data_IF_505607388675
#
_entry.id   IF_505607388675
#
_cell.length_a   1.000
_cell.length_b   1.000
_cell.length_c   1.000
_cell.angle_alpha   90.00
_cell.angle_beta   90.00
_cell.angle_gamma   90.00
#
_symmetry.space_group_name_H-M   'P 1'
#
loop_
_entity.id
_entity.type
_entity.pdbx_description
1 polymer ?
#
# COMPACT_ATOMS: atom_id res chain seq x y z
N UNK A 1 5.85 -19.35 19.50
CA UNK A 1 5.22 -18.15 18.83
C UNK A 1 6.01 -17.75 17.50
N UNK A 2 5.91 -18.04 16.25
CA UNK A 2 6.27 -17.50 14.94
C UNK A 2 6.60 -16.30 15.72
N UNK A 3 7.89 -15.48 15.16
CA UNK A 3 7.74 -13.95 14.83
C UNK A 3 6.46 -13.01 14.18
N UNK A 4 5.98 -12.27 14.84
CA UNK A 4 5.15 -11.58 14.11
C UNK A 4 5.35 -10.47 13.10
N UNK A 5 5.03 -10.78 11.78
CA UNK A 5 5.64 -10.15 10.60
C UNK A 5 4.34 -9.20 10.38
N UNK A 6 4.96 -7.62 10.40
CA UNK A 6 4.26 -6.75 10.02
C UNK A 6 4.03 -6.70 8.55
N UNK A 7 2.64 -6.46 8.13
CA UNK A 7 2.42 -6.84 6.82
C UNK A 7 1.60 -5.28 6.37
N UNK A 8 2.47 -4.57 5.50
CA UNK A 8 1.89 -3.09 4.91
C UNK A 8 1.49 -3.37 3.40
N UNK A 9 -0.10 -3.44 3.45
CA UNK A 9 -0.69 -3.35 1.96
C UNK A 9 -0.84 -1.82 1.57
N UNK A 10 -0.21 -1.89 0.19
CA UNK A 10 0.01 -0.96 -0.94
C UNK A 10 -0.52 -1.04 -2.05
N UNK A 11 -1.08 -0.01 -3.05
CA UNK A 11 -1.31 -0.04 -3.91
C UNK A 11 -0.27 -0.28 -4.86
N UNK A 12 -0.23 -1.18 -6.54
CA UNK A 12 0.58 -1.20 -7.54
C UNK A 12 1.28 -0.37 -7.93
N UNK A 13 0.66 1.00 -7.61
CA UNK A 13 1.25 2.16 -8.84
C UNK A 13 2.52 2.13 -8.13
N UNK A 14 3.48 2.96 -9.11
CA UNK A 14 5.18 3.00 -8.67
C UNK A 14 4.83 3.94 -7.39
N UNK A 15 4.68 4.56 -7.26
CA UNK A 15 4.58 6.32 -6.15
C UNK A 15 4.17 5.18 -4.85
N UNK A 16 2.85 4.31 -4.98
CA UNK A 16 2.48 3.75 -3.87
C UNK A 16 3.40 2.43 -2.96
N UNK A 17 3.96 2.18 -4.29
CA UNK A 17 5.17 1.28 -3.74
C UNK A 17 6.54 1.93 -3.28
N UNK A 18 6.69 2.87 -4.27
CA UNK A 18 7.80 3.69 -3.44
C UNK A 18 7.31 4.23 -1.99
N UNK A 19 6.48 4.69 -1.47
CA UNK A 19 5.63 4.94 -0.47
C UNK A 19 6.32 3.58 0.72
N UNK A 20 5.28 2.93 0.21
CA UNK A 20 5.33 1.70 1.06
C UNK A 20 6.80 1.08 1.47
N UNK A 21 7.87 1.23 0.66
CA UNK A 21 8.84 0.76 0.84
C UNK A 21 9.99 1.60 1.46
N UNK A 22 9.61 3.01 1.69
CA UNK A 22 10.20 4.31 2.08
C UNK A 22 9.91 3.78 3.71
N UNK A 23 8.43 3.69 4.02
CA UNK A 23 8.06 3.46 5.49
C UNK A 23 8.47 1.66 5.98
N UNK A 24 8.54 0.81 5.27
CA UNK A 24 9.30 -0.28 5.70
C UNK A 24 10.91 0.08 5.58
N UNK A 25 11.53 0.71 5.09
CA UNK A 25 12.58 1.34 5.78
C UNK A 25 12.69 1.64 6.70
N UNK A 26 12.19 2.95 7.52
CA UNK A 26 12.62 3.48 8.09
C UNK A 26 11.95 2.64 9.37
N UNK A 27 10.89 1.80 9.26
CA UNK A 27 10.82 0.73 10.45
C UNK A 27 11.88 -0.15 10.54
N UNK A 28 11.93 -0.65 9.97
CA UNK A 28 13.19 -1.38 10.21
C UNK A 28 14.65 -0.88 10.44
N UNK A 29 14.85 0.36 10.38
CA UNK A 29 15.64 0.96 10.65
C UNK A 29 15.91 1.62 12.48
N UNK A 30 14.28 1.46 12.29
CA UNK A 30 13.91 2.02 14.26
C UNK A 30 13.61 1.15 14.94
N UNK A 31 13.29 -0.19 14.37
CA UNK A 31 13.32 -1.45 15.31
C UNK A 31 14.05 -2.84 14.80
N UNK A 32 15.45 -2.94 14.74
CA UNK A 32 15.94 -3.80 14.43
C UNK A 32 15.54 -5.30 14.85
N UNK A 33 15.29 -5.79 13.76
CA UNK A 33 14.70 -7.32 13.83
C UNK A 33 13.29 -7.48 13.91
N UNK A 34 12.94 -6.15 13.29
CA UNK A 34 11.12 -6.52 12.88
C UNK A 34 11.21 -6.73 11.07
N UNK A 35 10.49 -7.73 11.14
CA UNK A 35 10.33 -8.21 10.14
C UNK A 35 9.25 -7.91 9.16
N UNK A 36 9.67 -7.16 7.83
CA UNK A 36 8.24 -6.37 7.27
C UNK A 36 7.97 -6.79 5.48
N UNK A 37 7.02 -7.04 5.73
CA UNK A 37 6.14 -7.55 4.27
C UNK A 37 5.26 -6.56 3.54
N UNK A 38 5.31 -6.44 2.16
CA UNK A 38 4.63 -5.53 1.51
C UNK A 38 3.88 -6.64 0.63
N UNK A 39 2.31 -6.29 1.08
CA UNK A 39 1.15 -7.03 0.47
C UNK A 39 0.90 -5.82 -0.82
N UNK A 40 0.76 -6.13 -1.96
CA UNK A 40 0.33 -5.11 -2.95
C UNK A 40 -1.16 -5.88 -3.39
N UNK A 41 -2.16 -4.86 -3.61
CA UNK A 41 -3.46 -4.53 -3.96
C UNK A 41 -3.44 -4.23 -4.93
N UNK A 42 -4.88 -4.35 -5.69
CA UNK A 42 -5.62 -3.55 -6.76
C UNK A 42 -7.00 -2.70 -5.94
N UNK A 43 -7.16 -1.55 -6.15
CA UNK A 43 -8.45 -0.84 -5.97
C UNK A 43 -9.46 -0.95 -6.83
N UNK A 44 -10.94 -0.22 -6.86
CA UNK A 44 -11.67 0.02 -7.64
C UNK A 44 -11.00 1.32 -8.73
N UNK A 45 -10.74 2.00 -8.07
CA UNK A 45 -9.61 3.36 -8.79
C UNK A 45 -8.77 3.03 -9.94
N UNK A 46 -7.66 1.98 -9.40
CA UNK A 46 -6.54 1.13 -10.24
C UNK A 46 -7.50 0.54 -11.95
N UNK A 47 -9.13 -0.14 -11.44
CA UNK A 47 -9.34 -0.22 -12.70
C UNK A 47 -10.48 0.88 -13.73
N UNK A 48 -10.83 1.81 -13.35
CA UNK A 48 -11.37 3.09 -13.71
C UNK A 48 -10.44 4.22 -14.10
N UNK A 49 -10.23 3.93 -15.43
CA UNK A 49 -8.90 4.78 -15.79
C UNK A 49 -9.67 5.52 -17.17
N UNK A 50 -11.08 5.33 -17.74
CA UNK A 50 -11.66 6.16 -18.73
C UNK A 50 -12.58 7.20 -17.94
N UNK A 51 -12.87 7.14 -17.02
CA UNK A 51 -14.01 8.06 -16.45
C UNK A 51 -13.67 9.28 -15.72
N UNK A 52 -13.53 10.36 -15.86
CA UNK A 52 -13.11 11.55 -14.84
C UNK A 52 -13.72 11.02 -13.39
N UNK A 53 -12.86 11.28 -12.83
CA UNK A 53 -13.15 11.16 -11.22
C UNK A 53 -14.79 11.72 -10.44
N UNK A 54 -14.77 12.86 -10.86
CA UNK A 54 -15.51 13.57 -10.71
C UNK A 54 -17.40 13.15 -10.94
N UNK A 55 -17.03 12.22 -11.67
CA UNK A 55 -18.31 11.13 -11.91
C UNK A 55 -18.14 9.83 -12.04
N UNK A 56 -16.99 9.25 -10.94
CA UNK A 56 -17.09 8.32 -10.31
C UNK A 56 -17.38 8.02 -8.82
N UNK A 57 -18.87 8.40 -8.81
CA UNK A 57 -19.39 8.73 -7.06
C UNK A 57 -18.85 7.54 -6.53
N UNK A 58 -18.91 8.02 -4.99
CA UNK A 58 -18.19 6.84 -4.59
C UNK A 58 -17.46 7.47 -3.68
N UNK A 59 -17.14 6.84 -2.04
CA UNK A 59 -16.43 7.02 -0.73
C UNK A 59 -15.24 5.56 -1.22
N UNK A 60 -14.07 6.30 -0.66
CA UNK A 60 -12.83 5.03 -1.08
C UNK A 60 -12.54 4.38 -2.05
N UNK A 61 -12.07 4.99 -3.17
CA UNK A 61 -11.70 4.81 -5.04
C UNK A 61 -11.22 3.99 -4.53
N UNK A 62 -9.47 4.57 -3.66
CA UNK A 62 -8.04 4.25 -3.73
C UNK A 62 -7.56 3.29 -2.20
N UNK A 63 -8.58 2.75 -1.49
CA UNK A 63 -8.51 2.63 -0.57
C UNK A 63 -9.08 1.24 0.10
#
# INVERSE_FOLDING_TARGET
MSPAVLRIATRKSPLALWQAEEVARRLRAAHPGLEVELVGMTTRGDRILDTPLARVGGKGLFV
#
